data_IF_570757391539
#
_entry.id   IF_570757391539
#
_cell.length_a   1.000
_cell.length_b   1.000
_cell.length_c   1.000
_cell.angle_alpha   90.00
_cell.angle_beta   90.00
_cell.angle_gamma   90.00
#
_symmetry.space_group_name_H-M   'P 1'
#
loop_
_entity.id
_entity.type
_entity.pdbx_description
1 polymer ?
#
# COMPACT_ATOMS: atom_id res chain seq x y z
N UNK A 1 -11.79 3.60 -16.59
CA UNK A 1 -11.23 2.81 -15.28
C UNK A 1 -10.56 3.31 -13.91
N UNK A 2 -10.78 3.53 -13.12
CA UNK A 2 -10.08 4.52 -12.34
C UNK A 2 -8.79 4.40 -12.02
N UNK A 3 -7.87 5.26 -12.14
CA UNK A 3 -6.76 5.42 -12.21
C UNK A 3 -6.08 5.33 -10.48
N UNK A 4 -4.68 4.49 -9.96
CA UNK A 4 -4.67 4.42 -8.26
C UNK A 4 -4.44 6.26 -7.89
N UNK A 5 -4.03 6.72 -8.55
CA UNK A 5 -4.26 8.37 -8.19
C UNK A 5 -5.96 8.92 -7.79
N UNK A 6 -6.65 8.40 -8.63
CA UNK A 6 -8.09 8.74 -7.84
C UNK A 6 -8.82 8.02 -7.44
N UNK A 7 -8.42 6.51 -7.37
CA UNK A 7 -8.83 5.73 -6.05
C UNK A 7 -8.09 5.81 -4.62
N UNK A 8 -6.88 6.50 -4.76
CA UNK A 8 -6.51 6.85 -3.28
C UNK A 8 -6.62 8.26 -3.06
N UNK A 9 -6.53 9.30 -3.78
CA UNK A 9 -6.88 10.84 -4.07
C UNK A 9 -8.20 11.25 -3.64
N UNK A 10 -8.96 10.33 -3.66
CA UNK A 10 -10.75 10.54 -3.08
C UNK A 10 -10.92 10.60 -2.04
N UNK A 11 -10.00 10.68 -0.64
CA UNK A 11 -10.39 10.53 0.66
C UNK A 11 -8.83 11.11 0.93
N UNK A 12 -8.99 11.91 2.10
CA UNK A 12 -7.63 12.77 2.85
C UNK A 12 -7.18 11.94 3.17
N UNK A 13 -7.53 10.68 3.79
CA UNK A 13 -6.80 9.77 4.78
C UNK A 13 -7.12 8.11 4.47
N UNK A 14 -6.57 7.58 2.96
CA UNK A 14 -6.61 6.42 2.47
C UNK A 14 -6.21 5.46 3.45
N UNK A 15 -5.57 5.71 4.76
CA UNK A 15 -4.92 4.54 5.06
C UNK A 15 -3.72 3.58 4.42
N UNK A 16 -4.24 2.21 4.57
CA UNK A 16 -3.10 1.08 3.99
C UNK A 16 -3.76 0.74 2.38
N UNK A 17 -2.34 0.20 1.51
CA UNK A 17 -2.82 -0.06 0.85
C UNK A 17 -1.81 -0.62 -0.24
N UNK A 18 -2.43 -1.71 -1.04
CA UNK A 18 -1.24 -2.85 -1.61
C UNK A 18 -1.73 -2.50 -3.21
N UNK A 19 -1.00 -2.03 -4.11
CA UNK A 19 -0.61 -1.75 -5.60
C UNK A 19 -0.19 -3.02 -6.18
N UNK A 20 -0.87 -3.86 -6.83
CA UNK A 20 0.02 -5.24 -7.37
C UNK A 20 -0.41 -4.60 -9.08
N UNK A 21 0.60 -4.93 -10.07
CA UNK A 21 0.39 -5.26 -11.33
C UNK A 21 2.09 -5.40 -12.04
N UNK A 22 1.90 -5.46 -13.37
CA UNK A 22 2.82 -5.74 -14.30
C UNK A 22 3.54 -4.21 -14.80
N UNK A 23 4.59 -3.89 -14.97
CA UNK A 23 5.05 -3.30 -15.52
C UNK A 23 5.30 -3.16 -17.14
N UNK A 24 6.00 -2.16 -17.88
CA UNK A 24 5.80 -2.09 -19.45
C UNK A 24 6.72 -3.26 -20.01
N UNK A 25 7.94 -4.06 -19.30
CA UNK A 25 8.00 -5.15 -19.46
C UNK A 25 7.92 -6.49 -19.38
N UNK A 26 6.36 -6.38 -19.04
CA UNK A 26 5.42 -7.92 -17.99
C UNK A 26 5.99 -8.50 -16.93
N UNK A 27 7.11 -7.38 -15.86
CA UNK A 27 7.83 -7.59 -14.65
C UNK A 27 6.60 -7.41 -13.83
N UNK A 28 6.34 -8.45 -12.76
CA UNK A 28 5.34 -8.45 -11.70
C UNK A 28 6.07 -7.37 -11.04
N UNK A 29 4.94 -6.19 -10.06
CA UNK A 29 5.17 -5.09 -8.96
C UNK A 29 4.77 -4.92 -8.02
N UNK A 30 4.88 -5.31 -6.89
CA UNK A 30 4.32 -4.68 -5.78
C UNK A 30 4.25 -3.71 -4.73
N UNK A 31 3.55 -3.17 -4.84
CA UNK A 31 3.98 -1.90 -3.73
C UNK A 31 2.96 -1.83 -2.74
N UNK A 32 3.49 -1.69 -1.47
CA UNK A 32 3.06 -1.07 -0.31
C UNK A 32 3.06 -0.17 0.24
N UNK A 33 1.82 0.65 1.02
CA UNK A 33 1.75 2.22 1.15
C UNK A 33 1.34 2.13 2.99
N UNK A 34 1.60 3.29 3.15
CA UNK A 34 0.91 3.28 4.81
C UNK A 34 0.95 5.01 4.81
N UNK A 35 0.06 5.41 5.36
CA UNK A 35 -0.40 6.76 5.68
C UNK A 35 -0.56 6.39 6.93
N UNK A 36 0.13 7.42 7.69
CA UNK A 36 0.14 7.67 9.32
C UNK A 36 -0.47 8.66 9.91
N UNK A 37 -1.22 8.52 10.83
CA UNK A 37 -1.84 9.84 11.91
C UNK A 37 -1.20 9.67 13.34
N UNK A 38 -0.78 8.43 13.44
CA UNK A 38 -0.15 8.61 14.79
C UNK A 38 1.20 7.63 14.40
N UNK A 39 2.10 7.08 15.90
CA UNK A 39 3.08 6.09 15.65
C UNK A 39 2.95 5.03 15.12
N UNK A 40 1.59 4.14 15.55
CA UNK A 40 1.31 2.91 16.04
C UNK A 40 0.65 2.35 14.45
N UNK A 41 0.09 3.74 13.85
CA UNK A 41 -0.77 3.83 11.94
C UNK A 41 1.01 3.55 11.20
N UNK A 42 1.97 4.07 11.99
CA UNK A 42 3.04 4.05 10.65
C UNK A 42 3.81 2.99 11.12
N UNK A 43 3.50 1.29 11.85
CA UNK A 43 4.55 0.59 12.03
C UNK A 43 4.16 -0.48 10.54
N UNK A 44 5.73 -0.21 10.29
CA UNK A 44 5.73 -1.50 9.19
C UNK A 44 6.45 -2.48 9.97
N UNK A 45 6.06 -3.32 10.52
CA UNK A 45 6.45 -4.64 11.27
C UNK A 45 6.11 -5.69 10.46
N UNK A 46 6.91 -6.17 9.43
CA UNK A 46 7.12 -7.76 8.74
C UNK A 46 7.65 -8.52 9.46
N UNK A 47 6.69 -9.50 10.10
CA UNK A 47 7.16 -10.79 10.61
C UNK A 47 6.49 -12.33 9.79
N UNK A 48 7.23 -12.97 9.82
CA UNK A 48 7.36 -14.22 9.51
C UNK A 48 5.89 -15.26 10.14
N UNK A 49 5.34 -15.50 9.33
CA UNK A 49 4.16 -16.39 9.87
C UNK A 49 4.15 -17.39 11.29
N UNK A 50 4.55 -16.92 12.38
CA UNK A 50 4.16 -17.77 13.92
C UNK A 50 5.36 -16.73 14.54
N UNK A 51 5.84 -15.90 14.25
CA UNK A 51 6.63 -14.88 15.11
C UNK A 51 6.23 -13.46 15.43
N UNK A 52 4.68 -13.52 15.70
CA UNK A 52 4.13 -12.39 16.58
C UNK A 52 4.38 -12.18 17.95
#
# INVERSE_FOLDING_TARGET
MNTVFQAVGAVSYPGRGIVAGMNERGEKVLAYFIMGRSENSRNRVFVAEGEG
#
